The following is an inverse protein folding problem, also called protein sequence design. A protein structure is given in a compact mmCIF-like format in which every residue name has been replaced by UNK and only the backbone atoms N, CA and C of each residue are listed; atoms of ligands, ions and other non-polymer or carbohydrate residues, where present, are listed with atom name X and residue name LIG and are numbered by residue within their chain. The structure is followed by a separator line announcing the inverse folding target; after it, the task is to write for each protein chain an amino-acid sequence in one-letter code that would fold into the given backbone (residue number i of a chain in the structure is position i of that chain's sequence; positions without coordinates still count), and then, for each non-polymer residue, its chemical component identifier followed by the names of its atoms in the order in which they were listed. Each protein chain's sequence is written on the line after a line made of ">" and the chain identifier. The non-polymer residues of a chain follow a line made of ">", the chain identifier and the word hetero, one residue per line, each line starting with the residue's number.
data_IF_987367779182
#
_entry.id   IF_987367779182
#
_cell.length_a   1.000
_cell.length_b   1.000
_cell.length_c   1.000
_cell.angle_alpha   90.00
_cell.angle_beta   90.00
_cell.angle_gamma   90.00
#
_symmetry.space_group_name_H-M   'P 1'
#
loop_
_entity.id
_entity.type
_entity.pdbx_description
1 polymer ?
#
# COMPACT_ATOMS: atom_id res chain seq x y z
N UNK A 1 -47.63 54.66 27.40
CA UNK A 1 -48.30 53.79 26.44
C UNK A 1 -47.09 53.25 26.04
N UNK A 2 -46.71 51.74 26.29
CA UNK A 2 -45.96 51.12 26.57
C UNK A 2 -45.05 50.39 25.13
N UNK A 3 -44.06 50.92 24.37
CA UNK A 3 -43.46 49.84 23.10
C UNK A 3 -42.22 49.47 23.62
N UNK A 4 -42.29 48.98 24.71
CA UNK A 4 -40.57 47.98 25.43
C UNK A 4 -41.13 46.47 25.35
N UNK A 5 -42.48 46.29 24.69
CA UNK A 5 -42.89 44.17 24.95
C UNK A 5 -42.97 44.08 23.34
N UNK A 6 -42.33 44.64 22.34
CA UNK A 6 -42.31 44.00 21.08
C UNK A 6 -40.87 43.49 20.57
N UNK A 7 -39.91 44.36 21.48
CA UNK A 7 -38.15 44.43 21.11
C UNK A 7 -37.59 43.04 21.93
N UNK A 8 -38.63 42.64 22.78
CA UNK A 8 -37.62 41.61 23.66
C UNK A 8 -38.08 40.69 22.76
N UNK A 9 -39.36 40.23 22.13
CA UNK A 9 -39.34 38.79 21.34
C UNK A 9 -38.65 38.56 19.90
N UNK A 10 -38.20 40.00 19.63
CA UNK A 10 -37.31 39.71 18.26
C UNK A 10 -35.61 39.30 18.54
N UNK A 11 -35.72 39.26 19.66
CA UNK A 11 -34.00 39.16 20.03
C UNK A 11 -33.82 37.98 20.21
N UNK A 12 -34.99 36.66 20.68
CA UNK A 12 -34.74 35.64 21.36
C UNK A 12 -35.40 34.89 19.48
N UNK A 13 -36.29 35.37 18.78
CA UNK A 13 -36.52 34.54 17.50
C UNK A 13 -34.61 34.57 17.11
N UNK A 14 -33.99 35.38 17.11
CA UNK A 14 -33.09 35.53 15.88
C UNK A 14 -31.41 34.60 16.86
N UNK A 15 -31.73 33.79 17.74
CA UNK A 15 -31.05 33.27 18.31
C UNK A 15 -30.88 32.01 18.26
N UNK A 16 -31.78 31.46 17.51
CA UNK A 16 -32.29 30.01 16.84
C UNK A 16 -31.80 29.26 15.95
N UNK A 17 -31.20 30.36 15.14
CA UNK A 17 -31.04 29.99 13.19
C UNK A 17 -29.39 29.84 13.51
N UNK A 18 -28.79 29.26 14.73
CA UNK A 18 -27.16 29.38 14.48
C UNK A 18 -26.95 27.94 14.88
N UNK A 19 -27.74 26.92 15.38
CA UNK A 19 -26.90 25.66 16.08
C UNK A 19 -27.31 24.86 14.72
N UNK A 20 -27.64 24.93 13.52
CA UNK A 20 -27.69 23.87 12.53
C UNK A 20 -26.48 23.75 11.18
N UNK A 21 -25.46 23.87 12.06
CA UNK A 21 -24.37 23.69 11.11
C UNK A 21 -23.11 23.31 11.85
N UNK A 22 -22.96 22.27 12.64
CA UNK A 22 -22.27 21.55 13.23
C UNK A 22 -22.47 19.76 13.19
N UNK A 23 -22.90 19.77 12.13
CA UNK A 23 -23.25 18.42 11.98
C UNK A 23 -22.31 18.03 10.64
N UNK A 24 -20.60 18.05 10.60
CA UNK A 24 -19.64 16.88 10.35
C UNK A 24 -20.27 15.95 10.08
N UNK A 25 -20.44 15.98 9.02
CA UNK A 25 -20.72 13.71 9.13
C UNK A 25 -19.22 13.48 8.90
N UNK A 26 -18.68 13.02 10.10
CA UNK A 26 -17.68 12.08 9.89
C UNK A 26 -18.28 10.73 9.48
N UNK A 27 -17.97 11.20 8.18
CA UNK A 27 -18.05 10.06 6.91
C UNK A 27 -17.86 8.23 7.64
N UNK A 28 -18.25 8.02 8.94
CA UNK A 28 -18.45 7.01 9.30
C UNK A 28 -18.05 5.61 8.10
N UNK A 29 -17.22 4.62 8.62
CA UNK A 29 -17.24 2.87 8.10
C UNK A 29 -18.73 3.17 7.83
N UNK A 30 -18.51 2.34 6.30
CA UNK A 30 -20.40 1.96 5.73
C UNK A 30 -20.47 0.28 7.11
N UNK A 31 -21.96 0.98 6.98
CA UNK A 31 -22.55 -0.32 8.07
C UNK A 31 -22.66 -2.01 7.91
N UNK A 32 -21.97 -2.52 8.60
CA UNK A 32 -21.91 -4.18 8.10
C UNK A 32 -22.89 -4.34 7.94
N UNK A 33 -24.36 -4.29 8.33
CA UNK A 33 -25.87 -4.77 8.35
C UNK A 33 -25.55 -6.86 7.87
N UNK A 34 -26.45 -7.23 7.42
CA UNK A 34 -26.52 -8.51 6.80
C UNK A 34 -25.74 -9.00 5.61
N UNK A 35 -25.23 -8.12 5.37
CA UNK A 35 -24.02 -8.57 4.01
C UNK A 35 -22.88 -8.46 3.84
N UNK A 36 -22.46 -9.87 3.10
CA UNK A 36 -20.95 -9.90 3.06
C UNK A 36 -20.13 -8.61 3.03
N UNK A 37 -18.77 -9.02 3.67
CA UNK A 37 -17.90 -8.09 4.00
C UNK A 37 -16.87 -7.81 2.44
N UNK A 38 -17.31 -5.96 2.68
CA UNK A 38 -16.30 -5.75 1.69
C UNK A 38 -14.65 -5.51 1.96
N UNK A 39 -13.74 -6.69 1.20
CA UNK A 39 -12.05 -6.84 1.42
C UNK A 39 -11.52 -6.75 0.54
N UNK A 40 -10.33 -5.42 0.69
CA UNK A 40 -9.76 -5.32 -0.34
C UNK A 40 -8.41 -6.08 -0.31
N UNK A 41 -7.80 -6.38 -0.92
CA UNK A 41 -6.17 -6.86 -1.29
C UNK A 41 -5.17 -6.01 -1.84
N UNK A 42 -4.34 -5.15 -1.66
CA UNK A 42 -3.53 -4.57 -3.02
C UNK A 42 -3.16 -5.30 -3.81
N UNK A 43 -2.75 -6.58 -3.85
CA UNK A 43 -1.93 -7.84 -4.53
C UNK A 43 -2.59 -9.00 -4.78
N UNK A 44 -2.70 -9.53 -5.82
CA UNK A 44 -3.11 -10.80 -6.44
C UNK A 44 -2.53 -11.81 -5.29
N UNK A 45 -1.52 -11.72 -4.99
CA UNK A 45 -0.90 -12.86 -3.49
C UNK A 45 -1.40 -12.89 -2.51
N UNK A 46 -2.19 -11.31 -2.34
CA UNK A 46 -2.97 -10.91 -0.96
C UNK A 46 -4.11 -11.73 -0.67
N UNK A 47 -4.60 -11.30 -2.73
CA UNK A 47 -6.11 -12.04 -2.75
C UNK A 47 -6.28 -13.13 -2.60
N UNK A 48 -5.35 -13.97 -3.08
CA UNK A 48 -5.52 -15.42 -3.65
C UNK A 48 -5.50 -15.86 -1.80
N UNK A 49 -4.49 -15.03 -0.64
CA UNK A 49 -4.35 -15.47 0.40
C UNK A 49 -5.88 -15.33 1.39
N UNK A 50 -7.00 -14.65 1.15
CA UNK A 50 -7.77 -13.99 1.30
C UNK A 50 -8.75 -14.84 0.80
N UNK A 51 -8.94 -15.26 -0.58
CA UNK A 51 -9.71 -15.83 -0.67
C UNK A 51 -9.68 -17.25 -0.74
N UNK A 52 -8.93 -18.07 -0.57
CA UNK A 52 -8.82 -19.41 0.12
C UNK A 52 -9.02 -19.19 1.80
N UNK A 53 -8.58 -18.27 2.53
CA UNK A 53 -8.98 -18.54 3.82
C UNK A 53 -11.05 -17.55 3.74
N UNK A 54 -11.52 -17.18 3.51
CA UNK A 54 -13.07 -16.88 3.34
C UNK A 54 -13.91 -17.05 2.61
N UNK A 55 -13.29 -17.32 1.16
CA UNK A 55 -14.05 -17.69 0.45
C UNK A 55 -15.53 -16.88 -0.09
N UNK A 56 -16.12 -17.67 -0.30
CA UNK A 56 -17.88 -16.93 -0.83
C UNK A 56 -18.12 -16.31 0.62
N UNK A 57 -17.82 -16.15 1.33
CA UNK A 57 -17.98 -15.66 2.74
C UNK A 57 -17.76 -13.55 2.68
N UNK A 58 -17.37 -13.18 1.48
CA UNK A 58 -16.63 -11.63 1.22
C UNK A 58 -16.97 -11.26 0.49
N UNK A 59 -16.55 -9.77 -0.17
CA UNK A 59 -16.70 -9.51 -1.41
C UNK A 59 -15.01 -9.05 -1.53
N UNK A 60 -14.44 -9.96 -2.11
CA UNK A 60 -13.02 -9.28 -2.34
C UNK A 60 -12.68 -8.59 -3.51
N UNK A 61 -12.13 -7.67 -3.66
CA UNK A 61 -11.96 -6.43 -4.59
C UNK A 61 -9.89 -6.79 -4.37
N UNK A 62 -9.29 -6.72 -5.54
CA UNK A 62 -7.58 -7.14 -5.78
C UNK A 62 -7.60 -5.49 -6.82
N UNK A 63 -6.39 -4.48 -6.01
CA UNK A 63 -6.49 -3.30 -6.81
C UNK A 63 -5.12 -3.82 -7.74
N UNK A 64 -4.57 -4.24 -7.54
CA UNK A 64 -3.50 -4.68 -8.53
C UNK A 64 -3.95 -6.02 -10.02
N UNK A 65 -3.39 -5.39 -10.98
CA UNK A 65 -3.87 -6.52 -12.08
C UNK A 65 -2.79 -7.01 -12.00
N UNK A 66 -3.23 -8.87 -12.24
CA UNK A 66 -2.00 -9.96 -12.04
C UNK A 66 -0.54 -9.59 -12.54
N UNK A 67 -0.25 -8.94 -13.46
CA UNK A 67 0.55 -8.53 -14.43
C UNK A 67 0.93 -7.42 -13.71
N UNK A 68 1.02 -6.60 -13.23
CA UNK A 68 1.24 -5.50 -12.46
C UNK A 68 2.71 -5.52 -11.73
N UNK A 69 3.39 -4.86 -11.82
CA UNK A 69 4.86 -5.09 -11.30
C UNK A 69 4.44 -4.23 -9.79
N UNK A 70 4.45 -4.72 -8.65
CA UNK A 70 3.69 -4.06 -7.40
C UNK A 70 4.66 -3.01 -6.59
N UNK A 71 6.07 -3.06 -7.33
CA UNK A 71 6.91 -2.09 -6.78
C UNK A 71 6.63 -0.79 -7.54
N UNK A 72 6.33 -0.63 -8.49
CA UNK A 72 6.24 0.79 -9.53
C UNK A 72 4.30 0.83 -9.88
N UNK A 73 3.52 0.33 -9.17
CA UNK A 73 1.93 0.34 -9.80
C UNK A 73 1.55 1.82 -9.38
N UNK A 74 0.99 2.09 -10.45
CA UNK A 74 0.53 3.50 -9.78
C UNK A 74 -0.95 3.45 -9.72
N UNK A 75 -2.17 3.61 -8.17
CA UNK A 75 -3.14 3.39 -8.13
C UNK A 75 -4.02 3.95 -8.67
N UNK A 76 -5.29 4.17 -9.69
CA UNK A 76 -6.42 4.52 -10.72
C UNK A 76 -7.41 5.65 -9.62
N UNK A 77 -7.57 6.73 -10.39
CA UNK A 77 -8.44 7.27 -9.40
C UNK A 77 -9.70 6.26 -8.56
N UNK A 78 -10.15 5.44 -8.88
CA UNK A 78 -11.51 4.98 -9.19
C UNK A 78 -11.10 3.96 -7.98
N UNK A 79 -9.47 3.72 -7.46
CA UNK A 79 -9.56 3.21 -6.69
C UNK A 79 -9.47 3.65 -5.00
N UNK A 80 -10.09 4.74 -4.84
CA UNK A 80 -9.75 5.41 -3.57
C UNK A 80 -11.46 5.24 -3.42
N UNK A 81 -12.58 5.52 -4.32
CA UNK A 81 -13.43 4.70 -4.01
C UNK A 81 -13.66 3.17 -3.31
N UNK A 82 -13.18 2.37 -4.16
CA UNK A 82 -13.25 0.77 -3.48
C UNK A 82 -12.60 1.04 -2.23
N UNK A 83 -11.61 1.45 -1.95
CA UNK A 83 -11.01 1.59 -0.62
C UNK A 83 -12.06 2.15 0.73
N UNK A 84 -12.70 3.30 0.17
CA UNK A 84 -13.30 3.85 0.81
C UNK A 84 -14.76 3.21 1.31
N UNK A 85 -15.25 2.25 0.31
CA UNK A 85 -16.38 1.13 0.56
C UNK A 85 -15.98 0.40 0.82
N UNK A 86 -14.59 0.29 1.37
CA UNK A 86 -13.86 -1.56 2.18
C UNK A 86 -14.35 -1.36 3.60
N UNK A 87 -14.67 -2.75 4.64
CA UNK A 87 -14.55 -2.84 5.47
C UNK A 87 -13.51 -3.50 6.40
N UNK A 88 -12.44 -3.90 5.24
CA UNK A 88 -10.86 -4.20 5.74
C UNK A 88 -10.24 -3.82 4.68
N UNK A 89 -9.28 -3.76 4.62
CA UNK A 89 -7.99 -3.74 3.15
C UNK A 89 -6.81 -4.61 4.22
N UNK A 90 -6.38 -5.52 2.82
CA UNK A 90 -4.96 -6.18 3.38
C UNK A 90 -4.28 -5.75 2.45
N UNK A 91 -2.73 -5.07 2.54
CA UNK A 91 -1.49 -4.98 1.86
C UNK A 91 -0.53 -5.80 2.91
N UNK A 92 0.66 -5.66 2.12
CA UNK A 92 1.75 -6.35 2.60
C UNK A 92 2.83 -5.41 3.20
N UNK A 93 2.93 -4.50 3.22
CA UNK A 93 3.68 -3.45 4.08
C UNK A 93 4.92 -3.18 3.86
N UNK A 94 5.76 -3.27 4.65
CA UNK A 94 7.83 -3.67 4.73
C UNK A 94 8.41 -2.73 3.13
N UNK A 95 7.32 -1.41 2.77
CA UNK A 95 8.22 -0.78 1.33
C UNK A 95 7.75 -1.84 0.40
N UNK A 96 6.37 -3.41 0.39
CA UNK A 96 6.31 -3.51 -1.00
C UNK A 96 5.51 -2.83 -2.03
N UNK A 97 4.29 -2.38 -1.65
CA UNK A 97 3.74 -1.21 -2.53
C UNK A 97 4.53 0.21 -2.44
N UNK A 98 4.09 0.68 -3.48
CA UNK A 98 4.92 2.06 -3.49
C UNK A 98 4.35 2.54 -2.94
N UNK A 99 4.86 3.78 -2.21
CA UNK A 99 4.68 4.84 -1.19
C UNK A 99 2.84 5.65 -1.64
N UNK A 100 2.85 5.79 -3.30
CA UNK A 100 1.60 6.22 -3.88
C UNK A 100 0.23 5.50 -3.13
N UNK A 101 0.09 4.05 -3.31
CA UNK A 101 -0.35 2.83 -2.90
C UNK A 101 -0.91 3.13 -1.34
N UNK A 102 0.50 3.05 -0.83
CA UNK A 102 -0.26 3.45 1.07
C UNK A 102 -0.46 4.64 1.68
N UNK A 103 -0.38 5.74 0.16
CA UNK A 103 -1.06 7.27 0.77
C UNK A 103 -2.43 6.95 0.72
N UNK A 104 -2.52 6.27 -0.84
CA UNK A 104 -3.95 6.26 -1.44
C UNK A 104 -4.86 5.03 -0.18
N UNK A 105 -4.36 4.02 0.42
CA UNK A 105 -5.22 3.54 2.06
C UNK A 105 -5.45 4.27 2.83
N UNK A 106 -4.51 5.08 3.54
CA UNK A 106 -4.16 6.39 4.62
C UNK A 106 -5.27 7.18 4.43
N UNK A 107 -5.28 7.87 2.73
CA UNK A 107 -6.33 8.74 2.79
C UNK A 107 -8.10 8.54 2.01
N UNK A 108 -7.74 7.25 1.94
CA UNK A 108 -9.15 7.30 1.67
C UNK A 108 -10.00 5.89 2.26
N UNK A 109 -9.48 5.03 2.87
CA UNK A 109 -9.94 4.29 3.78
C UNK A 109 -11.00 5.36 5.36
N UNK A 110 -11.99 4.24 5.40
CA UNK A 110 -13.15 4.95 6.16
C UNK A 110 -12.31 5.46 8.04
N UNK A 111 -11.31 4.54 8.21
CA UNK A 111 -11.08 4.27 9.16
C UNK A 111 -9.32 3.70 9.01
N UNK A 112 -8.35 3.79 9.85
CA UNK A 112 -7.37 3.74 10.07
C UNK A 112 -7.32 1.97 10.57
N UNK A 113 -8.06 1.78 11.41
CA UNK A 113 -8.24 0.37 11.49
C UNK A 113 -9.03 -0.66 10.90
N UNK A 114 -9.21 -0.72 9.72
CA UNK A 114 -9.77 -1.76 8.54
C UNK A 114 -8.05 -1.85 7.67
N UNK A 115 -7.52 -1.18 7.96
CA UNK A 115 -6.06 -0.93 7.26
C UNK A 115 -4.97 -2.25 8.07
N UNK A 116 -4.91 -3.50 7.33
CA UNK A 116 -4.35 -4.65 7.82
C UNK A 116 -2.87 -4.54 6.76
N UNK A 117 -1.81 -4.05 7.84
CA UNK A 117 -0.51 -4.55 7.43
C UNK A 117 0.04 -6.06 7.61
N UNK A 118 0.07 -6.87 6.68
CA UNK A 118 0.28 -8.50 7.08
C UNK A 118 1.98 -8.30 7.44
N UNK A 119 2.56 -7.18 7.00
CA UNK A 119 4.62 -7.41 7.29
C UNK A 119 4.68 -6.88 8.91
N UNK A 120 3.68 -6.37 9.30
CA UNK A 120 3.66 -5.95 10.95
C UNK A 120 3.84 -7.50 11.85
N UNK A 121 3.56 -8.20 10.83
CA UNK A 121 2.99 -9.53 12.19
C UNK A 121 4.42 -10.48 11.49
N UNK A 122 4.99 -10.13 10.87
CA UNK A 122 6.78 -11.24 10.25
C UNK A 122 7.73 -10.28 10.64
N UNK A 123 9.00 -11.38 11.24
CA UNK A 123 9.80 -10.83 11.14
C UNK A 123 10.74 -10.82 9.60
N UNK A 124 10.98 -10.32 9.35
CA UNK A 124 11.91 -10.09 7.58
C UNK A 124 13.47 -10.29 8.34
N UNK A 125 13.45 -11.34 7.24
CA UNK A 125 15.33 -11.55 7.41
C UNK A 125 15.97 -10.62 6.58
N UNK A 126 17.17 -10.20 6.98
CA UNK A 126 17.54 -9.09 6.77
C UNK A 126 18.29 -9.63 5.37
N UNK A 127 18.03 -8.88 3.79
CA UNK A 127 19.23 -9.63 3.37
C UNK A 127 20.38 -8.62 3.18
N UNK A 128 21.11 -9.70 3.42
CA UNK A 128 22.55 -9.52 3.31
C UNK A 128 22.75 -9.32 1.52
N UNK A 129 23.25 -8.25 1.13
CA UNK A 129 23.45 -8.16 -0.48
C UNK A 129 25.25 -9.39 -0.17
N UNK A 130 24.99 -10.18 -0.79
CA UNK A 130 26.04 -11.29 -0.56
C UNK A 130 27.21 -10.49 -1.36
N UNK A 131 28.06 -10.27 -0.65
CA UNK A 131 29.80 -9.34 -1.05
C UNK A 131 30.07 -10.51 -2.06
N UNK A 132 30.11 -10.10 -3.38
CA UNK A 132 30.85 -11.36 -4.61
C UNK A 132 32.65 -10.48 -3.99
N UNK A 133 32.56 -11.50 -2.66
CA UNK A 133 34.08 -11.38 -2.20
C UNK A 133 34.80 -11.81 -3.46
N UNK A 134 35.29 -10.54 -4.14
CA UNK A 134 36.00 -10.87 -5.42
C UNK A 134 37.16 -11.31 -4.50
N UNK A 135 37.45 -12.75 -5.61
CA UNK A 135 38.46 -13.34 -5.58
C UNK A 135 39.44 -13.10 -6.44
N UNK A 136 40.00 -11.59 -6.08
CA UNK A 136 41.72 -11.43 -7.13
C UNK A 136 42.42 -11.65 -5.80
N UNK A 137 42.84 -12.89 -5.69
CA UNK A 137 44.14 -13.29 -5.07
C UNK A 137 44.38 -14.51 -6.11
N UNK A 138 44.82 -14.34 -7.42
CA UNK A 138 45.51 -14.53 -8.17
C UNK A 138 47.61 -13.93 -8.19
N UNK A 139 47.57 -14.81 -6.88
CA UNK A 139 49.48 -14.62 -7.02
C UNK A 139 49.88 -14.70 -7.87
N UNK A 140 50.53 -13.94 -9.18
CA UNK A 140 51.04 -13.71 -9.96
C UNK A 140 52.49 -14.16 -9.47
N UNK A 141 53.18 -15.56 -9.07
CA UNK A 141 54.12 -16.23 -8.57
C UNK A 141 54.98 -16.39 -10.03
N UNK A 142 56.11 -15.56 -10.65
CA UNK A 142 56.73 -15.30 -11.88
C UNK A 142 57.55 -16.72 -12.01
N UNK A 143 57.28 -17.31 -13.69
CA UNK A 143 58.36 -17.97 -14.42
C UNK A 143 58.64 -17.38 -15.22
N UNK A 144 60.06 -16.56 -14.48
CA UNK A 144 61.06 -16.85 -15.59
C UNK A 144 61.84 -17.72 -15.99
N UNK A 145 61.64 -18.21 -17.52
CA UNK A 145 62.42 -19.36 -17.79
C UNK A 145 62.51 -18.99 -19.19
N UNK A 146 63.65 -18.31 -19.69
CA UNK A 146 64.24 -18.07 -21.08
C UNK A 146 64.20 -19.62 -21.89
N UNK A 147 65.03 -19.19 -23.16
CA UNK A 147 65.33 -20.11 -23.93
C UNK A 147 64.50 -21.05 -24.67
N UNK A 148 64.89 -21.08 -26.07
CA UNK A 148 65.48 -20.45 -27.40
C UNK A 148 65.27 -22.19 -28.23
N UNK A 149 65.55 -21.55 -29.59
CA UNK A 149 65.81 -22.00 -30.48
C UNK A 149 64.52 -22.97 -31.14
N UNK A 150 64.14 -22.50 -32.35
CA UNK A 150 64.87 -22.94 -33.83
C UNK A 150 64.33 -22.77 -34.78
N UNK A 151 64.60 -22.09 -35.68
CA UNK A 151 64.23 -21.98 -37.36
C UNK A 151 63.95 -23.39 -37.92
N UNK A 152 62.92 -23.37 -38.57
CA UNK A 152 62.41 -24.50 -39.50
C UNK A 152 61.91 -23.57 -40.86
N UNK A 153 62.70 -23.57 -41.44
CA UNK A 153 62.71 -23.42 -43.11
C UNK A 153 61.63 -24.51 -43.93
N UNK A 154 60.81 -23.81 -44.60
CA UNK A 154 60.70 -24.87 -46.11
C UNK A 154 59.52 -25.64 -46.34
N UNK A 155 58.92 -25.60 -47.73
CA UNK A 155 58.48 -26.09 -48.59
C UNK A 155 57.01 -26.36 -48.83
N UNK A 156 56.69 -25.88 -50.13
CA UNK A 156 55.96 -26.12 -51.11
C UNK A 156 54.45 -25.87 -51.09
#
# INVERSE_FOLDING_TARGET
>A
MNNNKFFKFGVIALSIVLIACTGGSEAGCPELGDRNLNVVATTPMMGEFVDQVAGDNVNLTVLMPPEADPHTYEPAPQDAGTIADADLVFYTGLKYEPAAVVKLLENSACSQNILAEIGDNVFPIEFKEGGHDDHDDHDEEGHDDEEGHDEHEGHD
#
